data_IF_242764296778
#
_entry.id   IF_242764296778
#
_cell.length_a   1.000
_cell.length_b   1.000
_cell.length_c   1.000
_cell.angle_alpha   90.00
_cell.angle_beta   90.00
_cell.angle_gamma   90.00
#
_symmetry.space_group_name_H-M   'P 1'
#
loop_
_entity.id
_entity.type
_entity.pdbx_description
1 polymer ?
#
# COMPACT_ATOMS: atom_id res chain seq x y z
N UNK A 1 5.47 -16.51 1.37
CA UNK A 1 5.47 -16.29 0.56
C UNK A 1 6.33 -15.22 0.04
N UNK A 2 6.27 -15.24 -0.95
CA UNK A 2 7.89 -14.06 -1.50
C UNK A 2 7.08 -12.51 -1.86
N UNK A 3 7.32 -11.67 -1.34
CA UNK A 3 6.76 -10.42 -1.39
C UNK A 3 6.50 -10.29 -2.54
N UNK A 4 5.24 -9.67 -2.63
CA UNK A 4 4.09 -10.10 -4.37
C UNK A 4 4.87 -8.40 -5.28
N UNK A 5 5.76 -7.87 -4.94
CA UNK A 5 6.54 -6.62 -5.51
C UNK A 5 8.01 -7.15 -5.82
N UNK A 6 8.67 -7.50 -4.88
CA UNK A 6 10.32 -7.50 -5.06
C UNK A 6 10.70 -9.37 -5.21
N UNK A 7 9.75 -9.97 -4.83
CA UNK A 7 10.11 -11.17 -4.73
C UNK A 7 10.71 -11.79 -3.47
N UNK A 8 10.96 -11.09 -2.73
CA UNK A 8 12.24 -10.76 -1.63
C UNK A 8 11.26 -12.53 -0.42
N UNK A 9 11.87 -13.54 -0.35
CA UNK A 9 11.53 -14.38 0.56
C UNK A 9 11.80 -13.99 2.07
N UNK A 10 10.27 -13.61 2.45
CA UNK A 10 9.93 -13.27 3.92
C UNK A 10 9.90 -14.26 4.85
N UNK A 11 10.92 -14.17 5.98
CA UNK A 11 10.81 -15.68 7.16
C UNK A 11 10.26 -14.72 8.17
N UNK A 12 9.15 -14.58 8.66
CA UNK A 12 8.40 -14.28 9.93
C UNK A 12 8.07 -15.48 10.32
N UNK A 13 8.22 -15.55 11.72
CA UNK A 13 7.31 -16.31 12.97
C UNK A 13 6.17 -16.23 13.14
N UNK A 14 5.78 -15.16 12.78
CA UNK A 14 4.39 -14.47 13.23
C UNK A 14 3.27 -14.55 11.93
N UNK A 15 2.22 -14.99 12.24
CA UNK A 15 1.16 -15.33 10.92
C UNK A 15 0.69 -13.45 10.91
N UNK A 16 0.44 -13.10 9.58
CA UNK A 16 -0.04 -11.38 9.21
C UNK A 16 -1.52 -11.49 10.06
N UNK A 17 -1.74 -10.32 10.16
CA UNK A 17 -2.54 -9.81 10.48
C UNK A 17 -3.62 -9.40 9.74
N UNK A 18 -5.05 -10.33 9.49
CA UNK A 18 -5.67 -10.11 8.55
C UNK A 18 -7.56 -10.32 9.19
N UNK A 19 -8.40 -9.89 8.16
CA UNK A 19 -10.15 -10.23 8.74
C UNK A 19 -10.53 -11.08 8.73
N UNK A 20 -11.19 -12.12 9.89
CA UNK A 20 -11.07 -13.32 10.36
C UNK A 20 -12.02 -14.33 9.28
N UNK A 21 -12.13 -13.77 7.98
CA UNK A 21 -12.75 -14.62 6.68
C UNK A 21 -12.32 -15.18 6.24
N UNK A 22 -12.02 -16.85 6.44
CA UNK A 22 -11.66 -17.56 5.62
C UNK A 22 -10.76 -17.90 4.63
N UNK A 23 -9.39 -17.10 4.70
CA UNK A 23 -8.08 -17.35 3.45
C UNK A 23 -6.80 -17.49 4.50
N UNK A 24 -6.65 -17.97 4.71
CA UNK A 24 -5.21 -18.89 5.28
C UNK A 24 -3.94 -18.94 4.58
N UNK A 25 -3.19 -17.50 4.40
CA UNK A 25 -2.13 -17.19 4.20
C UNK A 25 -0.95 -16.51 4.37
N UNK A 26 -0.84 -16.47 5.71
CA UNK A 26 -0.25 -14.97 6.35
C UNK A 26 1.31 -14.85 5.57
N UNK A 27 1.69 -14.26 5.13
CA UNK A 27 2.77 -13.41 4.78
C UNK A 27 3.96 -12.73 6.05
N UNK A 28 4.65 -12.65 6.12
CA UNK A 28 5.84 -12.10 6.94
C UNK A 28 6.43 -10.69 6.51
N UNK A 29 5.38 -10.11 6.35
CA UNK A 29 5.59 -8.55 6.64
C UNK A 29 5.65 -7.79 7.88
N UNK A 30 7.04 -6.83 8.12
CA UNK A 30 6.73 -6.03 9.13
C UNK A 30 5.91 -5.60 9.52
N UNK A 31 5.57 -5.63 10.92
CA UNK A 31 4.18 -4.88 11.50
C UNK A 31 4.71 -4.11 11.90
N UNK A 32 4.78 -2.45 11.78
CA UNK A 32 4.91 -0.86 12.29
C UNK A 32 3.70 -0.34 12.54
N UNK A 33 4.00 0.43 13.42
CA UNK A 33 3.20 1.65 14.18
C UNK A 33 3.46 2.75 13.40
N UNK A 34 2.17 3.16 12.42
CA UNK A 34 2.12 4.40 12.05
C UNK A 34 1.85 5.59 12.57
N UNK A 35 2.17 6.97 12.23
CA UNK A 35 2.46 8.28 12.92
C UNK A 35 0.83 8.33 13.30
N UNK A 36 -0.86 8.02 12.66
CA UNK A 36 -1.78 7.92 13.30
C UNK A 36 -2.01 7.10 14.06
N UNK A 37 -1.01 6.27 14.60
CA UNK A 37 -1.60 4.45 15.51
C UNK A 37 -1.99 3.14 14.90
N UNK A 38 -2.64 3.31 14.11
CA UNK A 38 -2.55 2.55 13.08
C UNK A 38 -1.62 1.67 12.57
N UNK A 39 -1.54 0.14 13.40
CA UNK A 39 -0.71 -1.21 12.37
C UNK A 39 -0.36 -1.34 10.89
N UNK A 40 0.53 -0.86 10.13
CA UNK A 40 0.53 -1.56 9.43
C UNK A 40 1.84 -2.18 8.61
N UNK A 41 1.87 -3.14 7.67
CA UNK A 41 2.95 -4.32 7.45
C UNK A 41 3.89 -3.99 6.00
N UNK A 42 4.98 -3.34 6.53
CA UNK A 42 6.62 -3.14 5.28
C UNK A 42 7.12 -4.36 4.92
N UNK A 43 7.53 -4.45 3.56
CA UNK A 43 8.46 -5.50 3.03
C UNK A 43 9.53 -4.50 3.44
N UNK A 44 10.72 -5.44 4.27
CA UNK A 44 12.09 -4.58 3.76
C UNK A 44 12.87 -4.92 3.25
N UNK A 45 12.74 -5.44 2.09
CA UNK A 45 13.19 -5.44 0.98
C UNK A 45 13.37 -3.59 -0.19
N UNK A 46 11.57 -3.98 -0.49
CA UNK A 46 11.07 -3.04 -1.28
C UNK A 46 10.51 -1.46 -0.80
N UNK A 47 10.57 -1.53 0.73
CA UNK A 47 9.51 -1.14 1.24
C UNK A 47 8.21 -0.79 0.93
N UNK A 48 7.55 -1.49 0.31
CA UNK A 48 5.96 -1.66 -0.29
C UNK A 48 5.30 -1.65 1.48
N UNK A 49 3.87 -1.47 1.48
CA UNK A 49 3.24 -1.31 2.49
C UNK A 49 1.98 -2.22 2.63
N UNK A 50 1.60 -2.71 2.79
CA UNK A 50 -0.10 -3.31 2.95
C UNK A 50 -0.50 -2.57 4.44
N UNK A 51 -2.09 -2.65 3.97
CA UNK A 51 -2.99 -1.97 4.67
C UNK A 51 -4.01 -3.28 5.06
N UNK A 52 -4.66 -3.30 5.70
CA UNK A 52 -5.81 -4.22 6.04
C UNK A 52 -7.37 -3.47 5.64
N UNK A 53 -8.15 -4.47 5.20
CA UNK A 53 -9.36 -3.28 5.24
C UNK A 53 -9.54 -2.75 5.83
N UNK A 54 -10.06 -1.34 5.49
CA UNK A 54 -10.12 -0.24 5.86
C UNK A 54 -8.76 1.07 7.05
N UNK A 55 -8.06 0.34 7.15
CA UNK A 55 -6.75 0.91 7.66
C UNK A 55 -6.28 2.01 6.72
N UNK A 56 -6.45 1.80 5.84
CA UNK A 56 -6.32 3.30 4.82
C UNK A 56 -7.27 4.65 4.98
N UNK A 57 -8.72 3.87 5.27
CA UNK A 57 -9.46 4.77 5.43
C UNK A 57 -9.22 5.48 7.14
N UNK A 58 -8.70 4.58 7.70
CA UNK A 58 -8.38 5.21 9.54
C UNK A 58 -7.19 6.47 9.35
N UNK A 59 -6.57 5.70 8.58
CA UNK A 59 -5.38 6.95 8.42
C UNK A 59 -5.98 8.46 7.47
N UNK A 60 -6.66 8.06 6.56
CA UNK A 60 -6.94 9.32 6.13
C UNK A 60 -8.06 10.12 6.94
N UNK A 61 -8.47 8.96 7.40
CA UNK A 61 -9.59 10.05 8.76
C UNK A 61 -8.45 10.80 9.83
N UNK A 62 -7.72 10.05 9.98
CA UNK A 62 -6.47 10.66 10.70
C UNK A 62 -5.88 11.83 10.48
N UNK A 63 -5.62 11.83 8.95
CA UNK A 63 -4.68 12.95 8.51
C UNK A 63 -5.68 14.14 8.40
N UNK A 64 -6.86 13.84 7.79
CA UNK A 64 -7.71 15.45 7.58
C UNK A 64 -8.41 15.74 9.07
N UNK A 65 -8.05 15.49 10.35
CA UNK A 65 -8.50 15.86 11.35
C UNK A 65 -6.75 17.00 11.63
N UNK A 66 -5.40 16.29 11.32
CA UNK A 66 -4.80 17.61 11.46
C UNK A 66 -4.57 18.81 10.63
N UNK A 67 -5.02 20.10 10.66
CA UNK A 67 -4.50 21.15 10.01
C UNK A 67 -3.24 21.40 9.75
N UNK A 68 -2.49 20.94 8.47
CA UNK A 68 -1.08 21.63 8.23
C UNK A 68 -1.13 22.56 7.24
N UNK A 69 0.05 23.18 7.39
CA UNK A 69 0.43 24.01 6.66
C UNK A 69 1.60 23.57 6.04
N UNK A 70 1.27 22.97 4.93
CA UNK A 70 2.50 21.89 3.93
C UNK A 70 2.64 22.59 2.52
N UNK A 71 3.47 22.39 2.34
CA UNK A 71 3.82 23.30 0.96
C UNK A 71 3.96 21.83 -0.10
N UNK A 72 3.21 21.92 -0.98
CA UNK A 72 3.77 20.96 -1.96
C UNK A 72 4.31 21.19 -3.49
N UNK A 73 5.05 20.59 -4.23
CA UNK A 73 5.30 18.87 -4.08
C UNK A 73 6.57 18.58 -4.71
N UNK A 74 7.62 18.14 -3.52
CA UNK A 74 8.55 17.04 -4.49
C UNK A 74 8.51 15.48 -4.40
N UNK A 75 7.50 15.23 -3.75
CA UNK A 75 7.23 13.89 -3.63
C UNK A 75 6.38 13.29 -4.38
N UNK A 76 5.19 14.05 -4.56
CA UNK A 76 4.00 13.68 -5.21
C UNK A 76 4.57 13.53 -6.78
N UNK A 77 5.83 14.58 -7.43
CA UNK A 77 6.09 14.83 -8.28
C UNK A 77 7.28 13.10 -9.29
N UNK A 78 7.69 13.15 -7.71
CA UNK A 78 8.42 11.70 -8.27
C UNK A 78 7.74 10.96 -8.05
N UNK A 79 6.59 9.91 -7.20
CA UNK A 79 5.40 9.68 -7.78
C UNK A 79 4.99 9.32 -9.37
N UNK A 80 4.65 10.92 -9.50
CA UNK A 80 4.28 10.80 -10.80
C UNK A 80 4.81 11.06 -11.84
N UNK A 81 6.61 11.18 -12.17
CA UNK A 81 7.43 10.86 -12.59
C UNK A 81 7.93 9.10 -12.65
N UNK A 82 7.71 8.32 -11.47
CA UNK A 82 7.89 7.01 -11.60
C UNK A 82 6.69 6.25 -12.36
N UNK A 83 5.12 6.87 -12.29
CA UNK A 83 4.41 6.18 -12.71
C UNK A 83 4.54 6.40 -14.13
N UNK A 84 4.73 7.61 -14.71
CA UNK A 84 4.92 8.05 -15.66
C UNK A 84 5.84 7.03 -16.50
N UNK A 85 7.37 7.15 -15.72
CA UNK A 85 8.71 6.11 -16.12
C UNK A 85 8.10 4.74 -16.86
N UNK A 86 6.95 4.22 -15.52
CA UNK A 86 6.28 2.84 -16.07
C UNK A 86 5.62 2.68 -17.45
N UNK A 87 4.56 3.83 -17.67
CA UNK A 87 4.07 3.90 -18.77
C UNK A 87 4.50 3.75 -19.81
N UNK A 88 5.55 4.37 -19.96
CA UNK A 88 6.64 5.11 -21.06
C UNK A 88 7.58 3.79 -21.31
N UNK A 89 7.60 3.30 -20.64
CA UNK A 89 8.70 2.23 -20.95
C UNK A 89 7.65 0.69 -21.22
N UNK A 90 6.31 0.91 -21.56
CA UNK A 90 5.35 0.24 -21.32
C UNK A 90 5.40 -1.18 -20.60
N UNK A 91 5.49 -1.14 -19.17
CA UNK A 91 5.67 -1.73 -17.90
C UNK A 91 4.66 -2.10 -17.51
N UNK A 92 3.43 -2.52 -17.74
CA UNK A 92 2.25 -2.87 -17.28
C UNK A 92 2.91 -3.46 -16.12
N UNK A 93 2.39 -3.25 -14.63
CA UNK A 93 2.65 -3.94 -13.59
C UNK A 93 2.22 -5.08 -13.77
N UNK A 94 3.32 -6.36 -12.61
CA UNK A 94 2.32 -7.31 -12.45
C UNK A 94 1.59 -7.36 -11.41
N UNK A 95 0.00 -8.20 -12.01
CA UNK A 95 -0.75 -8.43 -11.10
C UNK A 95 -0.07 -8.83 -9.81
N UNK A 96 -0.39 -8.30 -8.50
CA UNK A 96 -0.21 -8.52 -7.25
C UNK A 96 -0.69 -9.71 -6.72
N UNK A 97 -0.47 -10.68 -5.82
CA UNK A 97 -0.81 -11.29 -5.45
C UNK A 97 -0.94 -10.77 -3.55
N UNK A 98 -2.58 -10.64 -3.15
CA UNK A 98 -2.39 -10.20 -1.76
C UNK A 98 -1.46 -11.35 -1.15
N UNK A 99 -0.99 -10.42 -0.26
CA UNK A 99 0.09 -11.16 1.34
C UNK A 99 -0.76 -11.43 2.25
N UNK A 100 -1.98 -11.09 2.43
CA UNK A 100 -3.24 -11.64 3.56
C UNK A 100 -3.84 -12.85 2.96
N UNK A 101 -3.99 -13.23 2.20
CA UNK A 101 -5.41 -13.92 1.66
C UNK A 101 -4.84 -14.79 0.26
N UNK A 102 -3.94 -14.24 -0.32
CA UNK A 102 -3.39 -14.90 -1.68
C UNK A 102 -4.39 -14.82 -3.14
N UNK A 103 -5.44 -13.83 -3.17
CA UNK A 103 -6.33 -13.28 -4.13
C UNK A 103 -5.48 -12.57 -5.26
N UNK A 104 -6.04 -12.01 -5.59
CA UNK A 104 -5.88 -11.14 -6.67
C UNK A 104 -6.02 -9.43 -6.41
N UNK A 105 -4.80 -8.78 -6.54
CA UNK A 105 -5.31 -7.71 -6.45
C UNK A 105 -5.17 -6.55 -7.62
N UNK A 106 -6.26 -5.70 -7.54
CA UNK A 106 -6.55 -5.12 -8.88
C UNK A 106 -5.90 -3.39 -8.76
N UNK A 107 -4.88 -3.15 -9.37
CA UNK A 107 -4.51 -1.69 -9.47
C UNK A 107 -5.77 -0.34 -10.11
N UNK A 108 -6.04 0.25 -9.12
CA UNK A 108 -7.21 1.11 -9.22
C UNK A 108 -6.32 2.97 -8.68
N UNK A 109 -6.94 3.49 -9.58
CA UNK A 109 -6.43 5.19 -9.25
C UNK A 109 -7.13 5.28 -8.17
N UNK A 110 -6.67 6.08 -6.96
CA UNK A 110 -7.30 6.72 -5.64
C UNK A 110 -7.78 7.81 -5.54
N UNK A 111 -9.17 7.72 -5.63
CA UNK A 111 -10.30 8.44 -6.40
C UNK A 111 -10.09 9.50 -7.57
N UNK A 112 -11.31 10.56 -7.78
CA UNK A 112 -11.56 11.14 -9.05
C UNK A 112 -10.61 12.00 -9.41
N UNK A 113 -9.45 11.76 -10.31
CA UNK A 113 -8.28 12.58 -10.80
C UNK A 113 -7.24 12.71 -9.74
N UNK A 114 -7.12 11.82 -8.79
CA UNK A 114 -5.42 11.31 -9.39
C UNK A 114 -4.34 10.71 -9.39
N UNK A 115 -3.76 10.56 -9.63
CA UNK A 115 -2.77 9.61 -10.56
C UNK A 115 -1.67 8.82 -9.68
N UNK A 116 -2.32 8.78 -8.45
CA UNK A 116 -2.03 7.70 -7.15
C UNK A 116 -3.03 6.43 -7.58
N UNK A 117 -2.12 5.37 -8.09
CA UNK A 117 -2.53 3.82 -8.20
C UNK A 117 -2.40 3.22 -6.89
N UNK A 118 -3.61 2.49 -6.43
CA UNK A 118 -3.13 1.54 -5.43
C UNK A 118 -3.41 0.47 -5.83
N UNK A 119 -3.18 -1.03 -5.29
CA UNK A 119 -3.40 -2.31 -5.69
C UNK A 119 -4.42 -2.48 -4.46
N UNK A 120 -5.66 -2.83 -4.90
CA UNK A 120 -6.85 -3.35 -3.82
C UNK A 120 -7.11 -4.81 -4.25
N UNK A 121 -7.43 -5.61 -3.20
CA UNK A 121 -7.03 -7.05 -2.94
C UNK A 121 -9.00 -7.38 -3.32
N UNK A 122 -9.35 -7.99 -4.17
CA UNK A 122 -10.91 -8.57 -4.70
C UNK A 122 -11.29 -9.14 -3.71
N UNK A 123 -10.58 -10.12 -2.92
CA UNK A 123 -11.41 -10.57 -1.71
C UNK A 123 -11.25 -10.71 -0.21
N UNK A 124 -10.16 -9.90 0.10
CA UNK A 124 -9.99 -9.16 1.69
C UNK A 124 -9.78 -7.60 1.97
N UNK A 125 -10.32 -7.33 0.62
CA UNK A 125 -10.42 -5.36 0.12
C UNK A 125 -8.97 -4.88 1.24
N UNK A 126 -7.59 -5.85 0.91
CA UNK A 126 -6.94 -5.02 1.61
C UNK A 126 -5.75 -4.40 0.61
N UNK A 127 -5.18 -3.48 1.16
CA UNK A 127 -4.92 -2.48 0.10
C UNK A 127 -2.98 -2.61 0.01
N UNK A 128 -2.20 -2.76 -1.40
CA UNK A 128 -0.85 -2.85 -1.32
C UNK A 128 -0.60 -1.21 -1.80
N UNK A 129 0.68 -0.50 -1.34
CA UNK A 129 1.29 0.75 -1.66
C UNK A 129 2.49 0.10 -1.94
N UNK A 130 3.28 0.26 -3.25
CA UNK A 130 4.71 0.50 -3.58
C UNK A 130 5.04 1.59 -2.54
N UNK A 131 6.68 1.54 -2.38
CA UNK A 131 7.26 2.58 -1.97
C UNK A 131 7.45 4.07 -2.22
N UNK A 132 7.08 4.76 -1.12
CA UNK A 132 6.70 6.44 -1.18
C UNK A 132 5.32 6.52 -1.61
N UNK A 133 4.33 5.70 -2.01
CA UNK A 133 3.04 5.63 -2.43
C UNK A 133 1.94 6.42 -1.22
N UNK A 134 2.32 5.71 -0.22
CA UNK A 134 1.36 5.78 1.01
C UNK A 134 1.53 7.27 1.42
N UNK A 135 2.77 7.63 1.88
CA UNK A 135 3.23 9.02 2.27
C UNK A 135 2.60 10.62 0.85
N UNK A 136 2.94 9.86 0.16
CA UNK A 136 1.76 10.92 -1.32
C UNK A 136 0.39 10.60 -1.20
N UNK A 137 -0.10 9.65 -0.43
CA UNK A 137 -1.46 9.30 -0.20
C UNK A 137 -1.96 10.54 1.00
N UNK A 138 -1.12 10.77 1.80
CA UNK A 138 -1.27 11.01 3.04
C UNK A 138 -0.81 12.88 2.99
N UNK A 139 0.04 13.38 1.73
CA UNK A 139 -0.07 14.95 1.28
C UNK A 139 -1.23 15.28 0.71
N UNK A 140 -2.54 13.87 -0.11
CA UNK A 140 -3.22 14.69 -0.78
C UNK A 140 -4.38 14.61 0.55
N UNK A 141 -4.28 14.24 1.27
CA UNK A 141 -4.98 13.98 2.55
C UNK A 141 -5.53 14.96 3.72
N UNK A 142 -4.35 16.09 3.34
CA UNK A 142 -4.36 17.41 4.38
C UNK A 142 -5.08 17.96 3.48
#
# INVERSE_FOLDING_TARGET
>A
MDCPRCKLALSSTEPYRGAETKHRRAEALRTIKHATGVEIDECPGCGGVFLDAGELRQIQSAAAKTKSNVTPPSHIQRVYDRGRQRAEHGDTPPTLTCPSCGGEMAARDWGFGTEVTIDTCLECFGVWLDYTELEALEEVFR
#
